data_IF_003286811799
#
_entry.id   IF_003286811799
#
_cell.length_a   1.000
_cell.length_b   1.000
_cell.length_c   1.000
_cell.angle_alpha   90.00
_cell.angle_beta   90.00
_cell.angle_gamma   90.00
#
_symmetry.space_group_name_H-M   'P 1'
#
loop_
_entity.id
_entity.type
_entity.pdbx_description
1 polymer ?
#
# COMPACT_ATOMS: atom_id res chain seq x y z
N UNK A 1 -39.98 -6.18 32.72
CA UNK A 1 -39.64 -5.41 32.28
C UNK A 1 -38.46 -4.92 31.79
N UNK A 2 -37.66 -5.07 32.79
CA UNK A 2 -36.58 -5.09 32.98
C UNK A 2 -35.71 -5.80 31.89
N UNK A 3 -35.53 -6.02 31.18
CA UNK A 3 -35.22 -6.93 30.19
C UNK A 3 -34.03 -6.12 29.42
N UNK A 4 -34.80 -5.04 28.95
CA UNK A 4 -34.72 -4.01 28.11
C UNK A 4 -32.89 -3.52 28.85
N UNK A 5 -32.68 -3.63 29.45
CA UNK A 5 -31.68 -3.33 29.39
C UNK A 5 -30.28 -3.85 28.96
N UNK A 6 -30.13 -5.01 29.24
CA UNK A 6 -29.02 -5.58 28.04
C UNK A 6 -28.79 -4.97 27.19
N UNK A 7 -29.19 -4.89 26.48
CA UNK A 7 -29.11 -4.22 25.40
C UNK A 7 -27.96 -3.30 24.95
N UNK A 8 -28.32 -2.68 25.52
CA UNK A 8 -27.21 -1.50 25.30
C UNK A 8 -26.24 -2.05 26.15
N UNK A 9 -25.70 -3.17 26.58
CA UNK A 9 -23.90 -3.43 26.37
C UNK A 9 -24.02 -3.71 25.53
N UNK A 10 -24.56 -4.26 24.67
CA UNK A 10 -24.26 -5.11 23.23
C UNK A 10 -24.17 -4.06 22.60
N UNK A 11 -24.54 -2.84 22.33
CA UNK A 11 -24.37 -1.84 21.71
C UNK A 11 -22.81 -1.45 21.68
N UNK A 12 -22.33 -1.87 22.86
CA UNK A 12 -20.83 -0.90 23.40
C UNK A 12 -19.69 -2.17 22.55
N UNK A 13 -20.33 -3.22 23.05
CA UNK A 13 -18.72 -3.86 23.10
C UNK A 13 -18.34 -3.67 21.38
N UNK A 14 -18.96 -3.76 20.89
CA UNK A 14 -19.19 -4.06 19.13
C UNK A 14 -18.34 -3.04 18.60
N UNK A 15 -18.03 -1.87 19.26
CA UNK A 15 -17.85 -0.96 19.05
C UNK A 15 -16.23 -0.63 19.14
N UNK A 16 -15.51 -1.20 19.68
CA UNK A 16 -14.26 -0.98 19.75
C UNK A 16 -13.64 -2.18 19.34
N UNK A 17 -14.24 -3.22 18.49
CA UNK A 17 -13.56 -3.61 18.14
C UNK A 17 -13.42 -3.37 16.56
N UNK A 18 -13.43 -2.56 16.20
CA UNK A 18 -13.59 -1.73 14.73
C UNK A 18 -12.07 -0.85 14.39
N UNK A 19 -11.94 -0.60 15.63
CA UNK A 19 -10.69 0.36 16.09
C UNK A 19 -9.64 -0.42 15.55
N UNK A 20 -9.39 -1.49 15.64
CA UNK A 20 -7.97 -1.62 15.66
C UNK A 20 -7.15 -2.35 14.42
N UNK A 21 -7.88 -3.10 13.75
CA UNK A 21 -7.12 -3.65 12.23
C UNK A 21 -6.25 -2.64 11.31
N UNK A 22 -5.30 -3.27 10.99
CA UNK A 22 -4.77 -2.00 9.61
C UNK A 22 -5.27 -3.32 8.42
N UNK A 23 -5.59 -2.04 7.48
CA UNK A 23 -5.73 -2.45 6.35
C UNK A 23 -4.73 -2.83 5.10
N UNK A 24 -4.77 -3.92 4.48
CA UNK A 24 -3.87 -4.23 3.30
C UNK A 24 -3.73 -2.35 2.88
N UNK A 25 -4.31 -1.86 2.35
CA UNK A 25 -4.16 -0.64 1.56
C UNK A 25 -3.60 0.58 2.54
N UNK A 26 -3.23 0.48 3.62
CA UNK A 26 -2.50 1.36 5.18
C UNK A 26 -1.42 0.17 4.78
N UNK A 27 -1.05 -0.76 4.49
CA UNK A 27 0.43 -1.59 5.05
C UNK A 27 1.00 -1.14 3.40
N UNK A 28 0.25 -1.38 2.54
CA UNK A 28 1.07 -1.21 1.12
C UNK A 28 0.26 -0.53 0.12
N UNK A 29 -0.51 0.83 0.49
CA UNK A 29 -1.03 1.41 -0.44
C UNK A 29 -2.09 1.20 -1.31
N UNK A 30 -2.23 1.96 -2.19
CA UNK A 30 -3.60 1.47 -3.38
C UNK A 30 -3.39 1.19 -4.65
N UNK A 31 -4.67 1.06 -5.60
CA UNK A 31 -4.29 0.93 -6.76
C UNK A 31 -4.37 2.42 -6.93
N UNK A 32 -4.17 3.05 -8.39
CA UNK A 32 -4.27 4.40 -8.79
C UNK A 32 -4.66 4.50 -10.13
N UNK A 33 -5.42 5.35 -10.96
CA UNK A 33 -5.21 5.36 -12.40
C UNK A 33 -4.18 5.67 -13.25
N UNK A 34 -3.89 4.84 -14.05
CA UNK A 34 -2.56 5.41 -14.85
C UNK A 34 -2.53 6.80 -15.22
N UNK A 35 -3.36 7.37 -15.33
CA UNK A 35 -3.34 8.90 -15.51
C UNK A 35 -2.79 10.09 -14.36
N UNK A 36 -2.91 8.90 -13.65
CA UNK A 36 -2.26 10.17 -12.11
C UNK A 36 -1.08 9.72 -11.99
N UNK A 37 -0.41 8.58 -12.61
CA UNK A 37 1.10 8.47 -12.47
C UNK A 37 1.89 9.79 -12.37
N UNK A 38 2.57 9.72 -11.60
CA UNK A 38 4.17 10.36 -11.43
C UNK A 38 5.09 10.32 -12.47
N UNK A 39 5.50 8.67 -12.66
CA UNK A 39 5.97 8.42 -13.22
C UNK A 39 5.93 7.01 -13.95
N UNK A 40 6.88 6.33 -14.86
CA UNK A 40 6.59 4.88 -15.13
C UNK A 40 8.11 4.17 -14.47
N UNK A 41 7.87 2.98 -14.37
CA UNK A 41 9.01 1.87 -13.67
C UNK A 41 8.70 0.87 -14.74
N UNK A 42 10.04 0.36 -15.61
CA UNK A 42 9.77 -0.88 -16.04
C UNK A 42 10.78 -1.92 -15.44
N UNK A 43 10.49 -2.86 -15.03
CA UNK A 43 10.85 -3.91 -14.34
C UNK A 43 11.26 -4.94 -15.17
N UNK A 44 12.56 -5.22 -15.34
CA UNK A 44 13.12 -6.27 -15.90
C UNK A 44 13.03 -7.20 -15.15
N UNK A 45 13.91 -8.73 -15.94
CA UNK A 45 14.53 -9.97 -15.24
C UNK A 45 15.83 -9.13 -14.43
N UNK A 46 15.82 -8.61 -14.29
CA UNK A 46 17.46 -8.16 -13.75
C UNK A 46 17.45 -6.81 -12.45
N UNK A 47 15.95 -6.28 -12.40
CA UNK A 47 15.94 -5.73 -11.85
C UNK A 47 15.31 -6.06 -10.34
N UNK A 48 15.95 -5.78 -9.13
CA UNK A 48 16.16 -6.30 -7.81
C UNK A 48 15.80 -5.50 -7.27
N UNK A 49 15.43 -4.40 -7.13
CA UNK A 49 14.65 -3.45 -6.27
C UNK A 49 14.82 -1.78 -7.33
N UNK A 50 13.36 -1.28 -6.13
CA UNK A 50 13.02 -0.02 -7.15
C UNK A 50 13.11 0.64 -6.03
N UNK A 51 13.12 2.20 -5.91
CA UNK A 51 13.38 3.30 -5.24
C UNK A 51 12.12 3.73 -5.31
N UNK A 52 11.32 4.19 -4.36
CA UNK A 52 10.05 4.99 -4.80
C UNK A 52 9.56 6.09 -3.57
N UNK A 53 9.07 7.07 -4.23
CA UNK A 53 9.08 7.98 -2.78
C UNK A 53 8.11 8.18 -2.10
N UNK A 54 7.22 8.14 -0.69
CA UNK A 54 6.08 8.07 0.25
C UNK A 54 5.45 7.91 -0.99
N UNK A 55 4.56 7.99 -0.89
CA UNK A 55 3.14 8.58 -1.20
C UNK A 55 3.48 9.00 -3.19
N UNK A 56 4.34 8.59 -3.94
CA UNK A 56 4.58 8.50 -5.23
C UNK A 56 3.52 7.54 -5.89
N UNK A 57 2.70 8.35 -7.22
CA UNK A 57 1.99 7.11 -7.92
C UNK A 57 2.74 6.65 -8.95
N UNK A 58 3.10 5.74 -9.41
CA UNK A 58 4.02 5.12 -10.17
C UNK A 58 3.08 4.04 -10.91
N UNK A 59 3.22 3.74 -12.43
CA UNK A 59 2.85 3.25 -13.21
C UNK A 59 4.12 1.94 -13.45
N UNK A 60 3.91 0.62 -13.14
CA UNK A 60 5.02 -0.28 -13.15
C UNK A 60 4.44 -1.13 -13.95
N UNK A 61 5.32 -1.46 -15.19
CA UNK A 61 5.29 -2.45 -16.01
C UNK A 61 6.47 -3.43 -15.62
N UNK A 62 5.79 -4.63 -16.30
CA UNK A 62 6.58 -5.86 -15.66
C UNK A 62 5.73 -6.89 -16.27
N UNK A 63 6.71 -7.96 -17.24
CA UNK A 63 6.24 -9.64 -17.56
C UNK A 63 4.99 -8.98 -18.41
N UNK A 64 5.00 -7.88 -19.54
CA UNK A 64 4.20 -7.52 -20.34
C UNK A 64 2.50 -7.38 -19.78
N UNK A 65 2.81 -6.54 -18.06
CA UNK A 65 1.37 -6.41 -17.92
C UNK A 65 2.50 -4.97 -17.02
N UNK A 66 0.44 -4.23 -16.78
CA UNK A 66 1.02 -3.00 -16.19
C UNK A 66 -0.26 -2.87 -15.08
N UNK A 67 0.25 -2.02 -14.03
CA UNK A 67 -0.16 -1.88 -12.97
C UNK A 67 0.16 -0.06 -12.28
N UNK A 68 -0.78 0.53 -11.85
CA UNK A 68 -0.41 1.65 -11.29
C UNK A 68 -0.72 1.76 -9.56
N UNK A 69 0.49 2.12 -8.91
CA UNK A 69 -0.23 2.09 -7.42
C UNK A 69 0.16 3.55 -6.80
N UNK A 70 -0.43 3.54 -5.75
CA UNK A 70 -0.10 4.99 -4.52
C UNK A 70 0.66 4.26 -3.94
N UNK A 71 2.18 4.93 -3.81
CA UNK A 71 2.91 4.01 -2.42
C UNK A 71 2.69 4.43 -1.42
N UNK A 72 1.57 5.01 -0.77
CA UNK A 72 1.11 5.71 0.87
C UNK A 72 1.06 4.53 1.66
N UNK A 73 1.72 2.57 1.42
CA UNK A 73 1.27 2.32 2.99
C UNK A 73 2.77 2.65 3.62
N UNK A 74 2.43 2.28 5.12
CA UNK A 74 3.17 2.65 6.19
C UNK A 74 4.11 1.12 5.94
N UNK A 75 4.07 0.36 5.11
CA UNK A 75 5.10 -1.00 5.59
C UNK A 75 5.96 -0.63 4.34
N UNK A 76 7.37 -0.91 5.11
CA UNK A 76 8.53 -0.75 4.29
C UNK A 76 9.48 -1.71 4.55
N UNK A 77 10.96 -2.11 3.77
CA UNK A 77 10.68 -2.74 2.07
C UNK A 77 9.90 -3.61 1.87
N UNK A 78 9.16 -3.78 0.97
CA UNK A 78 8.06 -4.97 0.95
C UNK A 78 8.09 -5.88 -0.80
N UNK A 79 8.18 -6.66 -0.50
CA UNK A 79 8.37 -7.72 -2.47
C UNK A 79 7.49 -7.03 -2.97
N UNK A 80 7.52 -6.25 -3.92
CA UNK A 80 6.78 -5.84 -5.59
C UNK A 80 5.76 -6.53 -5.44
N UNK A 81 6.27 -7.95 -5.78
CA UNK A 81 4.70 -8.65 -5.75
C UNK A 81 3.85 -9.35 -5.07
N UNK A 82 3.23 -8.65 -3.50
CA UNK A 82 2.66 -8.63 -3.00
C UNK A 82 1.19 -7.43 -3.17
N UNK A 83 2.11 -6.57 -4.43
CA UNK A 83 0.79 -5.72 -4.89
C UNK A 83 0.60 -5.96 -6.39
N UNK A 84 1.57 -6.47 -7.22
CA UNK A 84 1.41 -6.51 -8.93
C UNK A 84 0.32 -7.91 -8.91
N UNK A 85 -0.20 -7.54 -10.48
CA UNK A 85 -1.00 -8.49 -10.91
C UNK A 85 -0.29 -10.43 -10.94
N UNK A 86 -0.47 -10.81 -10.69
CA UNK A 86 -0.11 -12.71 -10.78
C UNK A 86 0.55 -12.71 -11.48
N UNK A 87 1.77 -13.24 -11.91
CA UNK A 87 2.52 -13.73 -13.03
C UNK A 87 3.31 -12.03 -13.69
N UNK A 88 2.82 -11.16 -12.80
CA UNK A 88 3.81 -9.77 -13.14
C UNK A 88 5.50 -10.02 -13.12
N UNK A 89 5.70 -10.31 -11.70
CA UNK A 89 7.14 -10.48 -11.11
C UNK A 89 7.49 -11.94 -10.60
N UNK A 90 8.50 -12.27 -11.80
CA UNK A 90 8.92 -13.85 -11.73
C UNK A 90 10.11 -13.66 -10.92
N UNK A 91 10.41 -13.07 -9.99
CA UNK A 91 11.88 -12.73 -9.41
C UNK A 91 11.48 -11.77 -7.72
N UNK A 92 12.13 -11.84 -7.25
CA UNK A 92 12.32 -11.20 -6.24
C UNK A 92 12.26 -9.53 -6.35
N UNK A 93 11.63 -8.35 -6.37
CA UNK A 93 11.81 -7.06 -6.49
C UNK A 93 11.26 -6.30 -4.98
N UNK A 94 12.65 -5.38 -4.59
CA UNK A 94 12.02 -5.02 -3.37
C UNK A 94 11.85 -3.60 -3.26
N UNK A 95 10.77 -3.10 -2.74
CA UNK A 95 10.16 -1.64 -3.05
C UNK A 95 10.84 -1.39 -1.97
N UNK A 96 11.57 -0.25 -2.28
CA UNK A 96 11.94 0.63 -0.67
C UNK A 96 11.45 1.72 -1.18
N UNK A 97 10.85 2.32 0.03
CA UNK A 97 10.19 3.43 -0.05
C UNK A 97 10.97 4.82 0.54
N UNK A 98 11.33 6.06 0.10
CA UNK A 98 11.47 7.06 0.44
C UNK A 98 11.17 8.21 0.94
N UNK A 99 11.93 8.76 2.06
CA UNK A 99 10.75 10.00 2.49
C UNK A 99 10.19 10.46 1.64
N UNK A 100 9.59 11.22 1.37
CA UNK A 100 9.36 12.77 0.34
C UNK A 100 9.56 13.38 0.89
N UNK A 101 10.21 14.55 0.00
CA UNK A 101 10.59 15.20 0.19
C UNK A 101 10.03 16.64 1.29
N UNK A 102 9.03 16.67 1.36
CA UNK A 102 8.40 17.00 2.71
C UNK A 102 8.53 16.65 3.56
N UNK A 103 8.58 14.97 3.84
CA UNK A 103 8.64 14.15 5.09
C UNK A 103 10.62 14.52 5.32
N UNK A 104 11.18 14.53 4.30
CA UNK A 104 12.49 15.36 4.44
C UNK A 104 12.96 16.27 5.22
N UNK A 105 12.36 16.97 4.57
CA UNK A 105 12.36 18.59 5.18
C UNK A 105 12.10 18.84 6.76
N UNK A 106 10.67 18.20 7.12
CA UNK A 106 10.34 18.26 8.35
C UNK A 106 11.45 17.10 9.49
N UNK A 107 11.97 16.35 8.78
CA UNK A 107 12.78 15.64 9.43
C UNK A 107 13.95 16.15 9.86
N UNK A 108 14.71 17.42 8.86
CA UNK A 108 15.64 17.30 9.62
C UNK A 108 15.01 18.37 10.61
#
# INVERSE_FOLDING_TARGET
MKKVLVVAALALSATSLSAAALTFGDLYGEPAEASAADRTIVVTPSTKFVDIKHGEIVKIVAGGKEFTWDFDGLLQPFELAKIAPQGAIDHSVRVNLQRSEIDGTLGD
#
